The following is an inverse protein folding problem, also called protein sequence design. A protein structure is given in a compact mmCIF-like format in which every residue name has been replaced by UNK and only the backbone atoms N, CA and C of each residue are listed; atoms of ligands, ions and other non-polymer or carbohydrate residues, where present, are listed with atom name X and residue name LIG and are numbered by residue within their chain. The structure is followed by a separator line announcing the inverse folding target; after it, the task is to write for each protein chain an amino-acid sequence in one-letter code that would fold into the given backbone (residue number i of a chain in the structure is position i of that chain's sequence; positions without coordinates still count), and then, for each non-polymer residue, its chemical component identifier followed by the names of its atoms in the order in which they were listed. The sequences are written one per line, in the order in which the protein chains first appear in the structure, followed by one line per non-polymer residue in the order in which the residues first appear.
data_IF_088731990800
#
_entry.id   IF_088731990800
#
_cell.length_a   1.000
_cell.length_b   1.000
_cell.length_c   1.000
_cell.angle_alpha   90.00
_cell.angle_beta   90.00
_cell.angle_gamma   90.00
#
_symmetry.space_group_name_H-M   'P 1'
#
loop_
_entity.id
_entity.type
_entity.pdbx_description
1 polymer ?
#
# COMPACT_ATOMS: atom_id res chain seq x y z
N UNK A 1 12.84 -22.55 6.66
CA UNK A 1 11.54 -22.42 5.78
C UNK A 1 11.83 -22.91 4.47
N UNK A 2 12.97 -23.60 3.80
CA UNK A 2 13.20 -23.51 2.53
C UNK A 2 13.10 -25.10 1.99
N UNK A 3 12.57 -26.29 2.72
CA UNK A 3 12.56 -27.32 2.28
C UNK A 3 11.08 -27.64 1.47
N UNK A 4 10.36 -27.22 1.20
CA UNK A 4 8.74 -27.07 0.59
C UNK A 4 9.11 -26.65 -1.31
N UNK A 5 9.75 -26.19 -1.21
CA UNK A 5 9.80 -25.97 -3.43
C UNK A 5 11.34 -25.84 -3.65
N UNK A 6 12.58 -26.57 -2.97
CA UNK A 6 13.83 -27.02 -3.47
C UNK A 6 13.49 -27.73 -4.60
N UNK A 7 12.13 -29.01 -4.23
CA UNK A 7 12.27 -29.89 -6.10
C UNK A 7 11.23 -29.53 -7.64
N UNK A 8 10.77 -28.02 -6.85
CA UNK A 8 10.07 -27.51 -8.34
C UNK A 8 11.72 -26.06 -8.31
N UNK A 9 12.10 -25.58 -7.73
CA UNK A 9 13.57 -24.88 -7.81
C UNK A 9 14.51 -25.73 -8.65
N UNK A 10 15.07 -26.91 -8.13
CA UNK A 10 15.57 -27.61 -9.04
C UNK A 10 15.12 -28.32 -10.39
N UNK A 11 14.53 -28.47 -10.68
CA UNK A 11 13.57 -28.51 -11.93
C UNK A 11 13.36 -27.82 -12.20
N UNK A 12 13.12 -26.08 -12.10
CA UNK A 12 13.11 -24.71 -13.13
C UNK A 12 14.62 -24.70 -13.54
N UNK A 13 15.57 -24.61 -12.30
CA UNK A 13 17.11 -24.37 -12.64
C UNK A 13 17.54 -25.68 -13.94
N UNK A 14 17.04 -27.19 -14.05
CA UNK A 14 17.38 -27.39 -14.85
C UNK A 14 16.91 -27.71 -15.98
N UNK A 15 15.59 -26.85 -16.29
CA UNK A 15 15.00 -26.22 -17.56
C UNK A 15 15.47 -25.42 -18.00
N UNK A 16 16.41 -24.72 -17.02
CA UNK A 16 17.16 -23.31 -17.62
C UNK A 16 15.87 -21.97 -17.29
N UNK A 17 14.92 -22.54 -16.63
CA UNK A 17 13.91 -21.17 -16.30
C UNK A 17 14.29 -20.37 -15.21
N UNK A 18 14.09 -19.19 -15.23
CA UNK A 18 14.71 -18.11 -14.21
C UNK A 18 12.71 -18.81 -13.11
N UNK A 19 13.23 -19.04 -12.25
CA UNK A 19 12.03 -19.15 -11.37
C UNK A 19 11.66 -17.54 -10.96
N UNK A 20 10.31 -17.13 -11.55
CA UNK A 20 9.45 -16.74 -10.77
C UNK A 20 9.22 -17.06 -9.84
N UNK A 21 9.80 -16.72 -8.21
CA UNK A 21 9.67 -18.01 -7.33
C UNK A 21 8.40 -17.48 -6.88
N UNK A 22 7.32 -18.50 -6.20
CA UNK A 22 6.06 -18.14 -5.29
C UNK A 22 6.36 -17.40 -4.25
N UNK A 23 7.80 -17.48 -3.53
CA UNK A 23 7.62 -16.40 -2.72
C UNK A 23 7.52 -14.93 -3.00
N UNK A 24 8.07 -14.79 -4.21
CA UNK A 24 8.19 -12.85 -4.91
C UNK A 24 6.45 -12.98 -4.50
N UNK A 25 5.35 -13.90 -5.10
CA UNK A 25 4.01 -13.53 -5.30
C UNK A 25 3.62 -13.51 -4.00
N UNK A 26 4.15 -14.53 -3.20
CA UNK A 26 3.71 -14.63 -1.72
C UNK A 26 4.01 -12.92 -0.88
N UNK A 27 5.11 -12.79 -0.93
CA UNK A 27 5.74 -11.68 -0.43
C UNK A 27 4.91 -9.96 -1.11
N UNK A 28 5.02 -10.54 -2.74
CA UNK A 28 3.76 -9.35 -2.66
C UNK A 28 1.92 -9.69 -2.45
N UNK A 29 1.90 -10.61 -2.14
CA UNK A 29 0.13 -10.76 -2.14
C UNK A 29 0.25 -9.94 -0.44
N UNK A 30 1.29 -10.24 0.15
CA UNK A 30 1.41 -10.16 2.21
C UNK A 30 1.40 -8.27 2.09
N UNK A 31 2.13 -7.62 1.13
CA UNK A 31 2.89 -6.59 1.15
C UNK A 31 1.67 -5.83 0.77
N UNK A 32 0.77 -6.50 -0.30
CA UNK A 32 -0.61 -6.00 -0.60
C UNK A 32 -1.77 -5.75 0.80
N UNK A 33 -1.85 -6.96 0.89
CA UNK A 33 -2.47 -7.03 2.08
C UNK A 33 -2.30 -6.45 3.95
N UNK A 34 -1.05 -5.74 3.75
CA UNK A 34 -0.61 -4.81 4.69
C UNK A 34 -1.02 -3.73 4.22
N UNK A 35 -0.76 -3.01 3.00
CA UNK A 35 -1.36 -1.81 2.73
C UNK A 35 -2.68 -1.42 2.61
N UNK A 36 -3.13 -2.58 2.49
CA UNK A 36 -5.22 -2.54 2.55
C UNK A 36 -5.37 -2.14 3.78
N UNK A 37 -4.45 -2.95 5.14
CA UNK A 37 -5.10 -2.89 6.16
C UNK A 37 -4.44 -1.31 6.48
N UNK A 38 -3.74 -0.45 6.52
CA UNK A 38 -2.99 0.08 6.89
C UNK A 38 -4.06 1.85 6.42
N UNK A 39 -4.55 1.60 4.97
CA UNK A 39 -5.51 2.25 4.61
C UNK A 39 -6.54 2.17 5.36
N UNK A 40 -7.34 1.32 5.46
CA UNK A 40 -8.16 1.14 6.01
C UNK A 40 -8.47 2.51 7.82
N UNK A 41 -7.16 2.65 7.73
CA UNK A 41 -6.70 3.08 9.66
C UNK A 41 -6.40 4.30 8.91
N UNK A 42 -6.06 4.84 7.82
CA UNK A 42 -5.62 6.02 7.36
C UNK A 42 -6.96 6.74 7.20
N UNK A 43 -8.00 6.08 6.16
CA UNK A 43 -9.10 6.73 5.70
C UNK A 43 -10.23 6.94 6.73
N UNK A 44 -9.55 6.20 8.22
CA UNK A 44 -10.71 6.40 9.29
C UNK A 44 -9.85 7.67 9.83
N UNK A 45 -8.34 7.76 9.99
CA UNK A 45 -8.16 9.41 10.81
C UNK A 45 -8.40 10.44 10.25
N UNK A 46 -7.81 10.23 7.94
CA UNK A 46 -8.32 11.32 7.84
C UNK A 46 -9.51 11.93 7.65
N UNK A 47 -10.37 11.22 7.54
CA UNK A 47 -11.95 11.34 7.76
C UNK A 47 -12.60 11.51 9.06
N UNK A 48 -12.20 11.49 9.95
CA UNK A 48 -12.33 12.31 11.68
C UNK A 48 -11.81 13.88 11.17
N UNK A 49 -10.74 13.67 10.55
CA UNK A 49 -9.68 15.02 10.74
C UNK A 49 -10.42 15.76 9.68
N UNK A 50 -11.31 15.63 8.51
CA UNK A 50 -12.31 16.32 7.67
C UNK A 50 -13.87 16.46 7.89
N UNK A 51 -13.94 15.54 9.21
CA UNK A 51 -15.42 15.67 9.98
C UNK A 51 -15.78 14.70 8.64
N UNK A 52 -15.69 14.07 7.40
CA UNK A 52 -16.76 12.85 7.04
C UNK A 52 -15.47 11.78 6.45
N UNK A 53 -16.80 10.77 6.27
CA UNK A 53 -16.37 9.44 5.47
C UNK A 53 -15.56 9.62 4.06
N UNK A 54 -14.19 9.21 4.01
CA UNK A 54 -13.74 9.07 2.70
C UNK A 54 -14.20 8.71 1.58
N UNK A 55 -14.56 9.02 0.46
CA UNK A 55 -15.01 8.27 -0.83
C UNK A 55 -14.48 6.88 -1.40
N UNK A 56 -14.57 6.47 -2.22
CA UNK A 56 -13.64 5.10 -2.94
C UNK A 56 -12.53 5.60 -3.59
N UNK A 57 -12.66 7.12 -3.96
CA UNK A 57 -11.74 7.88 -5.25
C UNK A 57 -9.95 8.23 -4.45
N UNK A 58 -11.05 8.91 -3.16
CA UNK A 58 -9.97 9.42 -2.15
C UNK A 58 -9.18 8.53 -1.42
N UNK A 59 -9.75 7.40 -1.15
CA UNK A 59 -8.84 5.90 -0.83
C UNK A 59 -8.22 5.46 -1.88
N UNK A 60 -8.30 5.56 -2.92
CA UNK A 60 -7.08 4.93 -4.35
C UNK A 60 -6.46 6.32 -3.89
N UNK A 61 -6.35 7.39 -3.92
CA UNK A 61 -5.31 8.46 -3.86
C UNK A 61 -4.96 7.76 -2.74
N UNK A 62 -5.35 8.03 -1.46
CA UNK A 62 -4.42 7.48 -0.04
C UNK A 62 -3.40 6.21 -0.26
N UNK A 63 -4.20 5.27 -1.27
CA UNK A 63 -3.95 3.85 -1.40
C UNK A 63 -1.81 4.32 -2.39
N UNK A 64 -2.14 4.84 -3.34
CA UNK A 64 -1.63 5.54 -4.55
C UNK A 64 0.02 5.87 -3.64
N UNK A 65 -0.32 6.71 -2.96
CA UNK A 65 0.78 7.61 -1.85
C UNK A 65 1.07 6.65 -0.99
N UNK A 66 0.65 6.29 -0.62
CA UNK A 66 0.99 5.36 0.46
C UNK A 66 2.17 4.01 -0.19
N UNK A 67 2.07 3.66 -1.55
CA UNK A 67 2.88 2.66 -2.34
C UNK A 67 4.06 3.68 -2.83
N UNK A 68 3.88 5.01 -2.90
CA UNK A 68 4.41 6.08 -3.37
C UNK A 68 5.56 6.80 -2.47
N UNK A 69 5.12 7.01 -0.89
CA UNK A 69 5.56 7.85 0.11
C UNK A 69 5.64 7.22 0.81
N UNK A 70 5.25 6.23 1.19
CA UNK A 70 4.82 5.19 2.92
C UNK A 70 4.20 5.69 3.77
N UNK A 71 4.39 5.24 4.99
CA UNK A 71 3.37 5.40 6.08
C UNK A 71 3.29 6.88 6.47
N UNK A 72 4.94 7.52 6.76
CA UNK A 72 5.65 8.83 7.10
C UNK A 72 5.00 9.52 6.46
N UNK A 73 4.34 9.65 5.60
CA UNK A 73 4.54 10.88 4.76
C UNK A 73 2.56 11.18 4.84
N UNK A 74 2.12 10.01 5.27
CA UNK A 74 0.43 10.31 5.63
C UNK A 74 0.66 10.54 6.92
N UNK A 75 1.47 10.11 7.88
CA UNK A 75 1.06 11.04 9.16
C UNK A 75 1.53 12.29 9.50
N UNK A 76 2.30 12.59 8.57
CA UNK A 76 3.00 13.45 8.44
C UNK A 76 1.31 14.72 8.18
N UNK A 77 0.82 14.37 7.42
CA UNK A 77 -0.35 14.75 6.67
C UNK A 77 -1.39 15.06 7.58
N UNK A 78 -1.84 13.75 7.93
CA UNK A 78 -3.23 13.81 8.75
C UNK A 78 -2.83 14.70 10.39
N UNK A 79 -1.42 14.80 10.59
CA UNK A 79 -1.32 15.68 11.62
C UNK A 79 -1.27 17.26 11.69
N UNK A 80 -0.52 17.55 10.66
CA UNK A 80 0.19 19.09 10.41
C UNK A 80 -0.82 19.60 9.97
N UNK A 81 -1.79 18.66 8.61
CA UNK A 81 -2.45 20.01 7.77
C UNK A 81 -3.55 19.82 8.31
N UNK A 82 -4.24 21.52 8.15
CA UNK A 82 -5.98 21.89 8.39
C UNK A 82 -6.81 20.88 7.51
N UNK A 83 -7.95 21.14 8.31
CA UNK A 83 -9.30 19.50 7.45
C UNK A 83 -8.85 20.07 6.56
N UNK A 84 -9.27 21.68 5.72
CA UNK A 84 -9.10 22.40 4.25
C UNK A 84 -7.90 22.17 3.12
N UNK A 85 -6.81 21.44 4.24
CA UNK A 85 -5.85 21.04 3.36
C UNK A 85 -5.40 19.70 2.73
N UNK A 86 -6.18 19.08 4.11
CA UNK A 86 -6.48 17.58 3.59
C UNK A 86 -7.04 17.66 2.43
N UNK A 87 -8.48 18.07 2.52
CA UNK A 87 -9.26 17.73 1.29
C UNK A 87 -8.58 18.77 0.15
N UNK A 88 -8.27 19.96 -0.13
CA UNK A 88 -6.99 19.88 -1.13
C UNK A 88 -6.16 18.91 -1.61
N UNK A 89 -5.54 18.41 -0.40
CA UNK A 89 -4.46 17.46 -1.05
C UNK A 89 -5.27 15.94 -1.81
N UNK A 90 -6.22 15.60 -1.46
CA UNK A 90 -6.96 14.16 -1.07
C UNK A 90 -7.20 14.57 -3.13
N UNK A 91 -8.03 15.89 -3.40
CA UNK A 91 -8.68 16.02 -4.65
C UNK A 91 -7.34 16.47 -5.69
N UNK A 92 -6.48 16.87 -5.23
CA UNK A 92 -5.17 16.95 -6.19
C UNK A 92 -4.25 15.87 -6.22
N UNK A 93 -4.29 14.88 -7.61
CA UNK A 93 -3.33 13.66 -7.81
C UNK A 93 -2.30 13.68 -8.19
N UNK A 94 -1.36 15.18 -8.28
CA UNK A 94 -0.16 15.24 -7.98
C UNK A 94 0.18 15.51 -7.22
N UNK A 95 -0.47 15.99 -5.73
CA UNK A 95 0.21 16.40 -4.48
C UNK A 95 0.96 15.60 -4.16
N UNK A 96 2.27 15.82 -4.00
CA UNK A 96 3.68 14.77 -3.14
C UNK A 96 2.88 14.62 -1.78
#
# INVERSE_FOLDING_TARGET
MRKRYDAMVAAMERAHLEPVIIEDLVKFGEDRGEDRACIRIYARLFGRRIGRTLTSGERDVLMRRLEAFGEERLDDVVTLFSPAEITAWLADPAAC
#
